data_IF_980802176241
#
_entry.id   IF_980802176241
#
_cell.length_a   1.000
_cell.length_b   1.000
_cell.length_c   1.000
_cell.angle_alpha   90.00
_cell.angle_beta   90.00
_cell.angle_gamma   90.00
#
_symmetry.space_group_name_H-M   'P 1'
#
loop_
_entity.id
_entity.type
_entity.pdbx_description
1 polymer ?
#
# COMPACT_ATOMS: atom_id res chain seq x y z
N UNK A 1 -31.82 -57.33 40.02
CA UNK A 1 -32.10 -56.80 38.72
C UNK A 1 -31.88 -55.32 38.14
N UNK A 2 -31.03 -55.28 36.72
CA UNK A 2 -30.77 -54.00 36.65
C UNK A 2 -31.39 -52.60 35.96
N UNK A 3 -31.75 -51.89 36.77
CA UNK A 3 -32.20 -50.83 36.26
C UNK A 3 -30.84 -49.89 35.75
N UNK A 4 -31.03 -49.36 34.91
CA UNK A 4 -29.68 -48.34 34.23
C UNK A 4 -29.23 -48.81 33.02
N UNK A 5 -29.33 -48.83 32.05
CA UNK A 5 -28.60 -49.08 30.14
C UNK A 5 -29.66 -48.60 29.09
N UNK A 6 -30.00 -47.15 29.29
CA UNK A 6 -31.02 -46.89 28.08
C UNK A 6 -30.44 -45.27 27.57
N UNK A 7 -29.92 -45.00 28.70
CA UNK A 7 -29.27 -43.38 28.74
C UNK A 7 -28.03 -43.38 27.65
N UNK A 8 -27.10 -44.32 27.29
CA UNK A 8 -25.92 -43.47 26.67
C UNK A 8 -25.93 -43.91 24.89
N UNK A 9 -26.60 -44.55 24.76
CA UNK A 9 -27.34 -44.91 22.91
C UNK A 9 -28.04 -43.82 22.80
N UNK A 10 -28.60 -43.00 23.23
CA UNK A 10 -29.18 -41.51 22.92
C UNK A 10 -28.55 -40.85 22.92
N UNK A 11 -27.49 -40.34 23.45
CA UNK A 11 -26.71 -39.59 23.99
C UNK A 11 -25.58 -39.55 22.36
N UNK A 12 -25.03 -40.62 22.21
CA UNK A 12 -24.35 -41.05 20.80
C UNK A 12 -24.92 -40.52 19.62
N UNK A 13 -26.03 -40.76 19.83
CA UNK A 13 -27.07 -40.93 18.66
C UNK A 13 -26.97 -39.30 18.64
N UNK A 14 -27.26 -38.49 19.45
CA UNK A 14 -27.96 -36.74 19.52
C UNK A 14 -26.31 -35.85 19.19
N UNK A 15 -25.45 -36.47 19.67
CA UNK A 15 -24.07 -36.19 19.44
C UNK A 15 -23.75 -36.45 17.83
N UNK A 16 -23.70 -37.44 17.58
CA UNK A 16 -23.67 -38.02 15.74
C UNK A 16 -24.17 -37.22 15.00
N UNK A 17 -25.74 -36.60 15.23
CA UNK A 17 -26.25 -35.93 14.37
C UNK A 17 -26.01 -34.57 14.24
N UNK A 18 -25.67 -34.25 15.82
CA UNK A 18 -25.02 -32.32 15.63
C UNK A 18 -23.60 -32.58 15.41
N UNK A 19 -23.02 -33.46 15.33
CA UNK A 19 -22.00 -33.80 14.35
C UNK A 19 -21.90 -33.81 12.55
N UNK A 20 -22.54 -34.70 12.55
CA UNK A 20 -22.93 -34.15 10.79
C UNK A 20 -23.52 -33.29 10.59
N UNK A 21 -24.67 -32.73 11.07
CA UNK A 21 -25.33 -31.27 10.97
C UNK A 21 -24.44 -30.23 11.04
N UNK A 22 -22.93 -30.38 11.77
CA UNK A 22 -21.97 -29.34 11.95
C UNK A 22 -21.36 -29.61 10.80
N UNK A 23 -20.59 -30.77 10.34
CA UNK A 23 -20.27 -30.77 9.06
C UNK A 23 -20.97 -30.18 7.72
N UNK A 24 -22.39 -30.81 7.81
CA UNK A 24 -23.04 -30.31 6.43
C UNK A 24 -23.16 -28.87 6.46
N UNK A 25 -23.39 -27.86 7.91
CA UNK A 25 -23.19 -26.40 8.00
C UNK A 25 -21.87 -26.46 7.53
N UNK A 26 -20.63 -26.56 8.27
CA UNK A 26 -19.37 -26.16 7.58
C UNK A 26 -19.30 -26.49 6.12
N UNK A 27 -20.07 -27.61 5.59
CA UNK A 27 -19.54 -27.93 4.55
C UNK A 27 -20.40 -26.65 3.14
N UNK A 28 -21.88 -26.40 3.69
CA UNK A 28 -22.68 -25.82 2.94
C UNK A 28 -21.87 -24.06 3.01
N UNK A 29 -22.10 -23.95 4.81
CA UNK A 29 -20.79 -22.41 4.54
C UNK A 29 -19.81 -22.17 3.83
N UNK A 30 -19.02 -23.51 3.51
CA UNK A 30 -17.92 -23.18 2.58
C UNK A 30 -18.34 -23.10 0.91
N UNK A 31 -19.62 -23.63 1.00
CA UNK A 31 -19.76 -23.68 -0.41
C UNK A 31 -20.70 -22.48 -0.66
N UNK A 32 -21.18 -21.72 -0.11
CA UNK A 32 -22.16 -20.42 -0.49
C UNK A 32 -21.55 -18.92 -0.34
N UNK A 33 -20.04 -18.45 0.26
CA UNK A 33 -19.74 -17.70 0.01
C UNK A 33 -20.01 -16.56 -1.18
N UNK A 34 -21.29 -15.92 -1.02
CA UNK A 34 -21.45 -15.04 -2.14
C UNK A 34 -20.20 -13.69 -2.45
N UNK A 35 -20.24 -13.31 -3.62
CA UNK A 35 -19.33 -12.38 -3.93
C UNK A 35 -19.75 -10.52 -4.58
N UNK A 36 -19.91 -10.04 -3.95
CA UNK A 36 -20.01 -9.14 -4.61
C UNK A 36 -19.24 -8.75 -5.73
N UNK A 37 -19.63 -8.13 -6.89
CA UNK A 37 -19.53 -8.34 -8.40
C UNK A 37 -18.17 -9.25 -8.59
N UNK A 38 -18.49 -10.77 -7.93
CA UNK A 38 -17.37 -11.45 -8.05
C UNK A 38 -16.17 -11.73 -7.86
N UNK A 39 -15.72 -10.08 -7.01
CA UNK A 39 -14.73 -9.96 -6.62
C UNK A 39 -14.54 -9.49 -4.48
N UNK A 40 -15.42 -9.42 -4.01
CA UNK A 40 -15.59 -8.87 -2.97
C UNK A 40 -16.10 -10.23 -2.29
N UNK A 41 -15.27 -10.60 -1.09
CA UNK A 41 -16.15 -11.54 -0.45
C UNK A 41 -17.31 -11.15 1.02
N UNK A 42 -17.92 -11.49 0.96
CA UNK A 42 -19.05 -11.65 1.91
C UNK A 42 -19.07 -12.45 2.77
N UNK A 43 -19.19 -11.97 4.03
CA UNK A 43 -18.70 -13.13 5.32
C UNK A 43 -20.22 -14.05 5.69
N UNK A 44 -19.88 -15.08 5.79
CA UNK A 44 -20.95 -16.33 6.31
C UNK A 44 -21.04 -16.58 7.77
N UNK A 45 -21.39 -17.85 8.04
CA UNK A 45 -21.74 -18.22 9.84
C UNK A 45 -20.32 -18.75 10.10
N UNK A 46 -19.07 -18.82 9.22
CA UNK A 46 -17.93 -19.15 9.81
C UNK A 46 -17.14 -18.29 10.10
N UNK A 47 -17.71 -16.63 9.91
CA UNK A 47 -16.90 -15.72 9.81
C UNK A 47 -16.39 -15.31 11.57
N UNK A 48 -17.57 -15.26 12.42
CA UNK A 48 -16.41 -14.78 13.62
C UNK A 48 -16.25 -15.98 14.22
N UNK A 49 -16.16 -17.18 14.08
CA UNK A 49 -15.10 -18.19 14.57
C UNK A 49 -13.75 -18.20 13.98
N UNK A 50 -13.61 -17.72 12.49
CA UNK A 50 -12.44 -17.80 12.21
C UNK A 50 -11.52 -16.34 12.48
N UNK A 51 -12.61 -15.46 12.80
CA UNK A 51 -11.54 -14.02 13.40
C UNK A 51 -11.23 -14.26 14.57
N UNK A 52 -11.77 -14.98 15.43
CA UNK A 52 -11.46 -15.33 16.93
C UNK A 52 -10.42 -16.28 16.96
N UNK A 53 -10.39 -17.78 15.65
CA UNK A 53 -9.14 -18.17 15.80
C UNK A 53 -7.64 -17.70 14.75
N UNK A 54 -7.85 -16.24 13.98
CA UNK A 54 -7.05 -16.04 13.15
C UNK A 54 -6.23 -14.63 14.39
N UNK A 55 -7.38 -13.91 14.90
CA UNK A 55 -6.80 -13.17 16.03
C UNK A 55 -5.90 -13.65 17.10
N UNK A 56 -5.97 -15.03 17.78
CA UNK A 56 -5.56 -15.98 18.53
C UNK A 56 -4.18 -16.17 18.11
N UNK A 57 -4.36 -16.47 16.68
CA UNK A 57 -2.98 -17.49 15.94
C UNK A 57 -2.00 -15.92 15.79
N UNK A 58 -1.85 -14.60 15.36
CA UNK A 58 -1.53 -13.67 15.56
C UNK A 58 -1.02 -13.11 16.23
N UNK A 59 -2.05 -12.90 17.14
CA UNK A 59 -1.57 -12.33 19.04
C UNK A 59 -0.27 -13.35 19.62
N UNK A 60 -0.94 -14.39 19.24
CA UNK A 60 0.75 -15.61 19.79
C UNK A 60 1.90 -15.27 18.83
N UNK A 61 1.46 -15.31 17.60
CA UNK A 61 2.86 -15.18 16.84
C UNK A 61 3.25 -14.04 17.18
N UNK A 62 2.78 -12.81 17.34
CA UNK A 62 3.25 -11.37 17.88
C UNK A 62 3.88 -11.67 19.51
N UNK A 63 3.01 -12.27 20.05
CA UNK A 63 4.12 -12.66 21.18
C UNK A 63 4.94 -13.21 21.66
N UNK A 64 5.09 -14.42 20.57
CA UNK A 64 6.11 -14.91 20.70
C UNK A 64 7.45 -14.40 20.11
N UNK A 65 7.22 -13.79 19.02
CA UNK A 65 8.04 -12.63 18.50
C UNK A 65 8.56 -11.46 19.07
N UNK A 66 8.00 -10.89 20.54
CA UNK A 66 8.80 -10.16 21.46
C UNK A 66 9.34 -10.66 22.30
N UNK A 67 9.04 -12.04 22.29
CA UNK A 67 10.00 -12.80 23.34
C UNK A 67 11.47 -13.40 22.83
N UNK A 68 11.19 -13.54 21.74
CA UNK A 68 12.47 -14.08 21.16
C UNK A 68 13.32 -13.45 19.47
N UNK A 69 13.96 -12.87 20.07
CA UNK A 69 14.44 -11.92 18.40
C UNK A 69 14.54 -12.46 17.02
N UNK A 70 15.23 -14.28 17.50
CA UNK A 70 15.55 -15.07 16.52
C UNK A 70 13.79 -16.01 15.75
N UNK A 71 13.16 -15.29 15.62
CA UNK A 71 12.58 -16.32 14.60
C UNK A 71 12.60 -16.06 12.99
N UNK A 72 12.11 -17.46 12.52
CA UNK A 72 12.08 -17.07 11.43
C UNK A 72 11.10 -16.68 10.43
N UNK A 73 11.25 -16.16 9.44
CA UNK A 73 10.14 -15.25 8.45
C UNK A 73 10.00 -14.06 9.05
N UNK A 74 8.82 -13.70 8.05
CA UNK A 74 8.42 -11.99 8.43
C UNK A 74 6.88 -12.10 8.31
N UNK A 75 6.30 -10.93 8.86
CA UNK A 75 4.76 -10.85 8.86
C UNK A 75 3.94 -11.41 9.79
N UNK A 76 3.07 -10.80 9.87
CA UNK A 76 1.64 -11.21 10.56
C UNK A 76 2.18 -11.33 12.31
N UNK A 77 2.77 -10.56 12.51
CA UNK A 77 3.47 -10.31 14.21
C UNK A 77 4.76 -10.66 14.09
N UNK A 78 5.98 -10.79 13.11
CA UNK A 78 6.84 -10.91 13.37
C UNK A 78 7.57 -10.13 11.89
N UNK A 79 8.75 -9.27 12.76
CA UNK A 79 9.59 -8.10 11.96
C UNK A 79 9.98 -9.33 11.33
N UNK A 80 10.44 -7.98 9.92
CA UNK A 80 11.75 -8.81 8.74
C UNK A 80 13.30 -8.68 9.18
N UNK A 81 12.78 -7.46 10.08
CA UNK A 81 14.60 -6.85 9.95
C UNK A 81 14.71 -6.63 11.96
N UNK A 82 15.66 -6.53 12.84
CA UNK A 82 15.77 -6.25 14.02
C UNK A 82 16.17 -4.91 14.42
N UNK A 83 16.50 -4.19 13.13
CA UNK A 83 17.53 -2.89 13.41
C UNK A 83 17.34 -2.01 12.08
N UNK A 84 16.72 -0.63 12.47
CA UNK A 84 16.26 0.23 11.36
C UNK A 84 16.85 0.83 10.34
N UNK A 85 18.45 0.66 10.41
CA UNK A 85 19.67 0.33 10.01
C UNK A 85 19.66 -0.63 8.34
N UNK A 86 19.25 -1.64 9.25
CA UNK A 86 19.11 -3.27 8.07
C UNK A 86 17.54 -2.78 7.54
N UNK A 87 16.54 -2.03 7.93
CA UNK A 87 15.17 -1.81 7.18
C UNK A 87 15.66 -1.02 5.97
N UNK A 88 16.38 0.02 6.20
CA UNK A 88 17.06 1.26 5.52
C UNK A 88 17.35 1.29 4.59
N UNK A 89 18.40 -0.01 4.80
CA UNK A 89 19.26 0.01 3.57
C UNK A 89 18.71 -0.57 2.26
N UNK A 90 19.63 0.07 0.99
CA UNK A 90 18.73 -0.78 -0.26
C UNK A 90 19.19 -2.20 0.10
N UNK A 91 17.77 -3.12 -0.15
CA UNK A 91 17.94 -4.56 0.32
C UNK A 91 18.38 -5.28 -1.07
N UNK A 92 19.13 -6.47 -0.92
CA UNK A 92 19.46 -7.09 -2.05
C UNK A 92 17.70 -7.92 -2.78
N UNK A 93 17.65 -7.84 -3.72
CA UNK A 93 17.10 -8.41 -4.50
C UNK A 93 17.27 -10.24 -4.29
N UNK A 94 16.47 -10.55 -4.80
CA UNK A 94 15.98 -12.14 -4.91
C UNK A 94 16.64 -12.16 -6.22
N UNK A 95 16.57 -13.37 -6.38
CA UNK A 95 16.94 -13.89 -7.83
C UNK A 95 15.83 -14.29 -8.97
N UNK A 96 14.45 -13.95 -8.84
CA UNK A 96 13.28 -13.58 -9.07
C UNK A 96 13.04 -12.88 -9.81
N UNK A 97 12.76 -12.52 -11.21
CA UNK A 97 12.84 -11.58 -12.15
C UNK A 97 11.71 -10.45 -11.44
N UNK A 98 10.83 -10.51 -11.16
CA UNK A 98 9.83 -9.66 -10.64
C UNK A 98 10.15 -9.06 -8.86
N UNK A 99 11.83 -9.44 -8.66
CA UNK A 99 11.95 -9.32 -7.12
C UNK A 99 11.46 -7.51 -7.23
N UNK A 100 11.78 -7.22 -5.71
CA UNK A 100 11.65 -5.60 -5.58
C UNK A 100 12.18 -5.17 -4.13
N UNK A 101 12.67 -3.50 -4.18
CA UNK A 101 13.01 -2.52 -3.40
C UNK A 101 12.45 -1.41 -3.58
N UNK A 102 11.75 -1.29 -2.64
CA UNK A 102 10.88 0.45 -3.68
C UNK A 102 10.92 1.49 -2.57
N UNK A 103 10.97 2.86 -2.32
CA UNK A 103 10.74 4.09 -1.68
C UNK A 103 9.71 4.80 -2.40
N UNK A 104 8.94 5.39 -1.83
CA UNK A 104 8.06 6.02 -2.08
C UNK A 104 7.59 7.37 -1.25
N UNK A 105 7.56 8.47 -1.48
CA UNK A 105 7.35 10.00 -0.78
C UNK A 105 6.08 10.72 -1.48
N UNK A 106 4.96 10.74 -0.63
CA UNK A 106 3.90 11.64 -1.06
C UNK A 106 3.35 12.90 0.12
N UNK A 107 3.73 13.80 -0.59
CA UNK A 107 3.62 15.01 0.15
C UNK A 107 2.64 16.32 -0.52
N UNK A 108 2.49 17.53 0.51
CA UNK A 108 1.68 18.03 -0.16
C UNK A 108 1.69 19.30 0.75
N UNK A 109 0.96 20.38 0.66
CA UNK A 109 0.93 21.66 1.97
C UNK A 109 -0.16 22.33 1.23
N UNK A 110 -0.40 23.50 2.15
CA UNK A 110 -1.75 23.99 2.42
C UNK A 110 -1.85 25.33 1.31
N UNK A 111 -0.62 25.26 0.78
CA UNK A 111 -0.04 26.46 -0.55
C UNK A 111 -0.77 25.33 -1.80
N UNK A 112 -0.89 24.26 -1.85
CA UNK A 112 -1.63 23.45 -3.04
C UNK A 112 0.13 23.03 -3.51
N UNK A 113 1.19 23.28 -2.78
CA UNK A 113 2.31 22.51 -3.53
C UNK A 113 2.20 20.91 -3.06
N UNK A 114 2.82 20.18 -3.87
CA UNK A 114 2.50 18.55 -4.32
C UNK A 114 3.92 17.66 -4.49
N UNK A 115 4.35 17.21 -4.05
CA UNK A 115 5.70 16.65 -4.26
C UNK A 115 5.26 14.84 -4.46
N UNK A 116 5.33 14.27 -5.43
CA UNK A 116 5.49 12.77 -5.67
C UNK A 116 6.63 12.08 -6.05
N UNK A 117 7.43 11.59 -5.25
CA UNK A 117 9.19 11.16 -6.08
C UNK A 117 8.87 9.47 -5.32
N UNK A 118 8.87 8.58 -6.37
CA UNK A 118 8.89 7.31 -6.35
C UNK A 118 10.04 6.48 -6.93
N UNK A 119 10.75 5.39 -6.38
CA UNK A 119 11.63 4.70 -7.63
C UNK A 119 11.75 2.92 -6.70
N UNK A 120 11.26 2.12 -7.37
CA UNK A 120 11.65 0.74 -7.19
C UNK A 120 12.45 -0.11 -7.87
N UNK A 121 13.80 -0.14 -7.78
CA UNK A 121 14.66 -1.21 -7.88
C UNK A 121 14.25 -2.82 -8.26
N UNK A 122 14.32 -3.06 -9.87
CA UNK A 122 14.40 -4.48 -10.30
C UNK A 122 15.68 -5.29 -10.54
N UNK A 123 15.91 -6.41 -11.15
CA UNK A 123 17.16 -6.90 -11.40
C UNK A 123 17.22 -6.23 -12.66
N UNK A 124 18.53 -6.14 -13.39
CA UNK A 124 18.89 -5.19 -14.36
C UNK A 124 19.25 -4.49 -14.43
N UNK A 125 18.92 -3.57 -13.38
CA UNK A 125 18.93 -2.38 -13.39
C UNK A 125 18.32 -1.14 -13.86
N UNK A 126 17.13 -2.25 -13.57
CA UNK A 126 15.45 -1.65 -14.46
C UNK A 126 15.28 -1.21 -12.64
N UNK A 127 14.98 0.59 -13.50
CA UNK A 127 14.31 1.15 -11.66
C UNK A 127 12.57 1.46 -12.36
N UNK A 128 11.38 1.07 -11.57
CA UNK A 128 10.27 1.71 -11.83
C UNK A 128 10.07 3.20 -10.79
N UNK A 129 10.13 4.15 -11.63
CA UNK A 129 10.51 6.16 -11.14
C UNK A 129 9.31 6.66 -11.20
N UNK A 130 8.96 7.60 -10.48
CA UNK A 130 8.09 8.23 -10.30
C UNK A 130 8.34 9.26 -10.22
N UNK A 131 8.11 10.93 -10.80
CA UNK A 131 8.32 12.23 -9.83
C UNK A 131 7.31 12.99 -10.36
N UNK A 132 6.65 13.57 -9.59
CA UNK A 132 5.83 14.69 -10.15
C UNK A 132 6.13 15.86 -9.19
N UNK A 133 5.48 16.76 -9.53
CA UNK A 133 5.91 18.66 -8.81
C UNK A 133 5.54 19.39 -9.35
N UNK A 134 3.92 19.45 -8.22
CA UNK A 134 3.00 20.24 -8.74
C UNK A 134 3.59 21.98 -8.04
N UNK A 135 3.48 23.31 -8.29
CA UNK A 135 3.67 24.41 -8.23
C UNK A 135 2.60 25.31 -8.70
N UNK A 136 1.87 26.02 -7.72
CA UNK A 136 1.01 27.04 -8.32
C UNK A 136 0.90 27.56 -9.37
N UNK A 137 0.64 28.21 -10.11
CA UNK A 137 1.03 29.34 -11.18
C UNK A 137 1.93 28.17 -12.34
N UNK A 138 2.63 27.44 -11.85
CA UNK A 138 3.42 27.10 -13.21
C UNK A 138 2.53 25.20 -13.53
N UNK A 139 1.77 24.44 -12.78
CA UNK A 139 1.25 23.85 -13.05
C UNK A 139 1.88 22.26 -12.27
N UNK A 140 1.38 20.82 -13.10
CA UNK A 140 1.72 19.88 -12.87
C UNK A 140 3.02 19.73 -13.74
N UNK A 141 4.16 19.43 -13.36
CA UNK A 141 5.46 18.39 -14.12
C UNK A 141 5.39 16.93 -13.79
N UNK A 142 6.16 15.83 -14.84
CA UNK A 142 6.21 14.56 -14.58
C UNK A 142 7.57 14.34 -15.27
N UNK A 143 7.87 13.29 -14.82
CA UNK A 143 8.74 12.93 -16.01
C UNK A 143 8.84 12.47 -17.33
N UNK A 144 9.87 12.86 -18.59
CA UNK A 144 9.50 12.68 -19.73
C UNK A 144 8.96 11.36 -20.13
N UNK A 145 8.98 10.52 -19.86
CA UNK A 145 8.35 8.93 -19.54
C UNK A 145 7.59 8.79 -19.57
N UNK A 146 6.71 9.70 -18.49
CA UNK A 146 5.34 9.03 -17.45
C UNK A 146 4.10 9.13 -18.87
N UNK A 147 3.68 8.38 -18.68
CA UNK A 147 2.86 7.44 -17.70
C UNK A 147 3.54 5.67 -17.51
N UNK A 148 4.52 5.78 -18.28
CA UNK A 148 5.60 4.80 -18.15
C UNK A 148 6.64 4.97 -17.26
N UNK A 149 6.92 4.01 -16.40
CA UNK A 149 7.92 4.30 -15.03
C UNK A 149 8.85 3.68 -14.99
N UNK A 150 8.77 2.61 -16.51
CA UNK A 150 10.50 2.17 -16.66
C UNK A 150 11.67 3.19 -17.18
N UNK A 151 12.87 3.09 -16.20
CA UNK A 151 13.59 3.88 -16.22
C UNK A 151 14.96 2.92 -15.72
N UNK A 152 16.29 3.56 -16.64
CA UNK A 152 17.27 3.02 -16.66
C UNK A 152 18.09 3.53 -15.56
N UNK A 153 19.23 2.52 -14.48
CA UNK A 153 19.68 3.17 -13.79
C UNK A 153 20.78 1.67 -13.28
N UNK A 154 21.64 1.81 -11.81
CA UNK A 154 22.37 0.81 -11.49
C UNK A 154 21.07 -0.19 -11.07
N UNK A 155 21.59 -1.18 -10.14
CA UNK A 155 21.04 -2.29 -9.11
C UNK A 155 21.21 -2.01 -8.13
N UNK A 156 22.08 -0.93 -7.44
CA UNK A 156 22.28 -0.58 -6.22
C UNK A 156 21.42 0.54 -5.54
N UNK A 157 21.37 1.64 -6.21
CA UNK A 157 20.80 2.67 -5.84
C UNK A 157 19.51 2.83 -5.83
N UNK A 158 19.11 3.60 -4.86
CA UNK A 158 17.75 4.22 -5.89
C UNK A 158 17.34 5.72 -6.74
N UNK A 159 18.13 5.47 -7.94
CA UNK A 159 18.75 6.44 -8.59
C UNK A 159 18.12 5.86 -9.96
N UNK A 160 17.66 6.39 -11.27
CA UNK A 160 17.79 6.68 -12.38
C UNK A 160 17.33 8.00 -13.09
N UNK A 161 17.86 8.01 -14.22
CA UNK A 161 17.77 9.10 -14.87
C UNK A 161 17.22 10.16 -14.24
N UNK A 162 18.33 11.07 -13.70
CA UNK A 162 18.19 12.12 -13.02
C UNK A 162 17.82 12.11 -11.76
N UNK A 163 16.72 11.20 -11.26
CA UNK A 163 16.22 11.34 -10.10
C UNK A 163 16.60 10.12 -8.99
N UNK A 164 17.34 10.91 -7.50
CA UNK A 164 17.51 10.02 -6.71
C UNK A 164 17.05 10.23 -5.25
N UNK A 165 16.92 9.05 -4.88
CA UNK A 165 16.44 9.00 -3.71
C UNK A 165 17.86 8.36 -2.81
N UNK A 166 17.92 9.18 -0.90
CA UNK A 166 19.37 8.24 -0.76
C UNK A 166 18.52 8.46 0.96
N UNK A 167 18.68 7.69 1.47
CA UNK A 167 18.92 7.49 2.48
C UNK A 167 20.25 8.58 3.37
N UNK A 168 20.34 8.98 4.17
CA UNK A 168 21.24 9.69 4.66
C UNK A 168 21.39 9.34 6.01
N UNK A 169 19.95 9.26 6.75
CA UNK A 169 20.04 8.52 8.34
C UNK A 169 18.77 7.91 8.30
N UNK A 170 18.98 6.65 8.47
CA UNK A 170 18.10 5.55 8.67
C UNK A 170 16.96 6.42 9.46
N UNK A 171 15.34 6.28 9.27
CA UNK A 171 14.33 6.39 10.20
C UNK A 171 14.29 7.91 10.30
N UNK A 172 15.64 8.81 9.59
CA UNK A 172 15.49 9.88 10.38
C UNK A 172 15.58 10.86 8.90
N UNK A 173 16.01 10.80 7.89
CA UNK A 173 16.70 11.82 7.10
C UNK A 173 17.19 10.82 5.47
N UNK A 174 16.22 11.64 4.43
CA UNK A 174 16.16 11.24 3.04
C UNK A 174 16.86 12.59 2.50
N UNK A 175 17.61 12.32 1.19
CA UNK A 175 17.71 13.09 0.45
C UNK A 175 16.82 12.83 -0.92
N UNK A 176 16.48 13.63 -0.98
CA UNK A 176 15.37 13.86 -2.72
C UNK A 176 15.95 14.61 -3.64
N UNK A 177 16.61 13.62 -5.00
CA UNK A 177 17.03 14.83 -5.83
C UNK A 177 16.55 14.72 -7.27
N UNK A 178 16.55 15.38 -7.92
CA UNK A 178 16.47 15.43 -9.24
C UNK A 178 16.77 16.48 -10.29
N UNK A 179 17.64 16.28 -11.76
CA UNK A 179 18.28 17.63 -12.25
C UNK A 179 18.08 16.76 -13.96
N UNK A 180 17.48 17.16 -14.53
CA UNK A 180 16.63 16.86 -15.90
C UNK A 180 15.87 17.39 -16.45
N UNK A 181 14.95 16.97 -17.53
CA UNK A 181 13.73 17.93 -18.04
C UNK A 181 12.66 17.42 -17.64
N UNK A 182 11.27 18.28 -17.31
CA UNK A 182 10.10 17.41 -16.99
C UNK A 182 9.34 18.52 -17.65
N UNK A 183 8.34 17.46 -17.88
CA UNK A 183 7.29 17.92 -19.08
C UNK A 183 5.95 18.39 -18.15
N UNK A 184 4.57 19.16 -18.62
CA UNK A 184 3.86 19.58 -18.46
C UNK A 184 2.72 18.35 -18.67
N UNK A 185 1.83 17.68 -17.13
CA UNK A 185 1.56 16.78 -17.44
C UNK A 185 -0.06 17.64 -18.29
N UNK A 186 -0.78 16.53 -19.48
CA UNK A 186 -1.40 16.72 -20.47
C UNK A 186 -0.78 17.61 -21.55
N UNK A 187 0.30 18.09 -21.57
CA UNK A 187 1.14 18.71 -22.44
C UNK A 187 2.31 17.75 -22.64
N UNK A 188 2.45 17.15 -23.27
CA UNK A 188 3.78 16.85 -23.73
C UNK A 188 5.05 17.22 -24.65
N UNK A 189 4.31 18.37 -24.97
CA UNK A 189 5.10 19.37 -26.04
C UNK A 189 5.68 20.47 -25.24
N UNK A 190 5.59 20.47 -24.05
CA UNK A 190 6.02 21.65 -23.15
C UNK A 190 6.88 21.23 -22.25
N UNK A 191 8.26 21.46 -21.63
CA UNK A 191 9.25 21.35 -21.11
C UNK A 191 9.93 22.58 -20.18
N UNK A 192 10.29 22.07 -19.53
CA UNK A 192 10.90 22.76 -18.25
C UNK A 192 12.81 22.00 -17.82
N UNK A 193 13.19 22.77 -17.38
CA UNK A 193 14.29 22.08 -16.71
C UNK A 193 14.21 22.23 -15.44
N UNK A 194 14.34 21.27 -14.71
CA UNK A 194 14.50 21.12 -13.31
C UNK A 194 15.80 20.81 -12.37
N UNK A 195 15.23 21.50 -11.51
CA UNK A 195 16.34 20.97 -10.47
C UNK A 195 16.16 20.90 -8.98
N UNK A 196 15.54 19.50 -8.69
CA UNK A 196 15.28 19.37 -6.81
C UNK A 196 16.28 19.11 -6.24
N UNK A 197 16.73 20.16 -5.09
CA UNK A 197 16.92 19.37 -3.68
C UNK A 197 16.30 20.07 -2.83
N UNK A 198 15.90 18.78 -2.44
CA UNK A 198 15.41 18.53 -0.91
C UNK A 198 15.78 17.16 0.13
N UNK A 199 15.65 17.64 1.52
CA UNK A 199 15.30 16.72 2.21
C UNK A 199 14.32 16.45 2.79
N UNK A 200 13.87 15.32 3.31
CA UNK A 200 12.91 14.82 4.11
C UNK A 200 13.39 14.51 4.98
N UNK A 201 12.66 14.83 6.15
CA UNK A 201 12.72 14.44 7.88
C UNK A 201 12.11 14.01 8.68
N UNK A 202 12.16 12.88 9.45
CA UNK A 202 11.33 12.83 10.27
C UNK A 202 11.55 12.90 12.11
N UNK A 203 10.33 12.86 12.82
CA UNK A 203 10.83 12.70 14.71
C UNK A 203 9.66 11.33 15.10
N UNK A 204 9.07 11.50 13.85
CA UNK A 204 7.55 10.48 14.75
C UNK A 204 8.09 8.74 14.52
N UNK A 205 7.72 7.71 15.45
CA UNK A 205 8.16 6.43 14.77
C UNK A 205 7.89 6.16 13.57
N UNK A 206 8.20 5.28 12.86
CA UNK A 206 7.69 4.58 11.73
C UNK A 206 6.28 3.27 11.93
N UNK A 207 5.76 3.11 11.62
CA UNK A 207 4.68 2.08 11.37
C UNK A 207 5.28 1.10 10.35
N UNK A 208 5.30 -0.31 11.44
CA UNK A 208 5.64 -1.59 10.80
C UNK A 208 4.23 -2.20 10.31
N UNK A 209 3.88 -2.33 9.05
CA UNK A 209 2.33 -3.23 8.67
C UNK A 209 2.33 -4.95 9.15
N UNK A 210 3.98 -5.66 9.39
CA UNK A 210 4.34 -6.85 9.94
C UNK A 210 3.97 -7.17 11.76
N UNK A 211 3.95 -5.69 11.94
CA UNK A 211 3.53 -5.86 13.86
C UNK A 211 2.87 -5.26 14.12
N UNK A 212 2.72 -3.59 13.19
CA UNK A 212 1.87 -2.69 14.40
C UNK A 212 0.22 -2.74 13.77
N UNK A 213 0.13 -3.13 12.56
CA UNK A 213 -1.62 -3.66 12.27
C UNK A 213 -2.20 -4.33 13.60
N UNK A 214 -4.01 -3.37 13.63
CA UNK A 214 -4.42 -3.93 14.69
C UNK A 214 -5.12 -5.30 13.86
N UNK A 215 -5.30 -5.31 15.00
CA UNK A 215 -5.05 -7.24 15.10
C UNK A 215 -6.74 -8.12 14.58
N UNK A 216 -7.59 -6.84 15.08
CA UNK A 216 -8.92 -7.00 15.15
C UNK A 216 -9.08 -6.98 13.70
N UNK A 217 -8.94 -5.86 12.97
CA UNK A 217 -8.88 -5.41 11.66
C UNK A 217 -8.08 -6.95 10.70
N UNK A 218 -6.67 -6.42 10.34
CA UNK A 218 -6.29 -8.00 10.31
C UNK A 218 -7.20 -8.68 10.36
N UNK A 219 -7.91 -9.45 11.20
CA UNK A 219 -8.37 -10.85 11.99
C UNK A 219 -9.54 -10.45 10.81
N UNK A 220 -10.66 -10.03 10.75
CA UNK A 220 -11.72 -8.97 10.19
C UNK A 220 -11.15 -9.69 8.93
N UNK A 221 -10.59 -9.06 8.08
CA UNK A 221 -10.21 -9.03 6.70
C UNK A 221 -9.78 -10.87 6.35
N UNK A 222 -9.00 -10.97 7.19
CA UNK A 222 -8.53 -12.66 6.97
C UNK A 222 -9.89 -13.65 6.80
N UNK A 223 -10.42 -12.96 7.56
CA UNK A 223 -11.85 -14.52 8.08
C UNK A 223 -12.92 -14.20 6.88
N UNK A 224 -13.17 -13.30 6.17
CA UNK A 224 -13.31 -13.38 4.90
C UNK A 224 -13.81 -14.19 4.24
N UNK A 225 -11.87 -14.35 4.10
CA UNK A 225 -12.13 -15.31 2.92
C UNK A 225 -12.02 -16.60 2.92
N UNK A 226 -12.46 -17.51 1.59
CA UNK A 226 -12.49 -19.20 2.38
C UNK A 226 -10.82 -19.60 2.46
N UNK A 227 -10.74 -20.09 3.47
CA UNK A 227 -9.89 -20.57 3.85
C UNK A 227 -8.98 -22.46 3.32
N UNK A 228 -8.52 -22.25 2.89
CA UNK A 228 -7.89 -23.50 1.81
C UNK A 228 -6.68 -23.82 1.53
N UNK A 229 -5.99 -24.37 1.77
CA UNK A 229 -4.32 -24.84 1.89
C UNK A 229 -3.88 -23.59 0.88
N UNK A 230 -4.48 -23.36 -0.45
CA UNK A 230 -4.19 -22.53 -1.49
C UNK A 230 -4.17 -21.32 -0.93
N UNK A 231 -5.43 -20.83 -0.19
CA UNK A 231 -5.24 -19.72 0.45
C UNK A 231 -4.00 -18.92 1.02
N UNK A 232 -3.86 -19.78 2.31
CA UNK A 232 -2.94 -19.99 3.25
C UNK A 232 -1.04 -19.67 2.09
N UNK A 233 -1.12 -20.42 1.16
CA UNK A 233 0.33 -20.73 0.41
C UNK A 233 0.10 -19.21 -0.34
N UNK A 234 -0.96 -18.49 -0.75
CA UNK A 234 -1.21 -17.36 -1.44
C UNK A 234 -0.76 -16.15 -0.09
N UNK A 235 -1.26 -16.19 0.75
CA UNK A 235 -0.91 -15.57 1.92
C UNK A 235 0.68 -15.37 2.36
N UNK A 236 1.52 -16.14 2.09
CA UNK A 236 2.96 -16.91 2.30
C UNK A 236 3.55 -15.99 0.80
N UNK A 237 2.94 -16.38 -0.21
CA UNK A 237 3.84 -16.02 -1.42
C UNK A 237 3.70 -14.24 -1.45
N UNK A 238 2.43 -13.69 -1.16
CA UNK A 238 2.15 -12.81 -2.19
C UNK A 238 2.79 -11.49 -0.39
N UNK A 239 3.51 -12.12 0.49
CA UNK A 239 3.63 -11.50 1.68
C UNK A 239 4.63 -9.79 1.06
N UNK A 240 4.72 -8.77 1.66
CA UNK A 240 6.07 -8.02 1.70
C UNK A 240 6.16 -7.26 2.79
N UNK A 241 7.35 -7.32 3.18
CA UNK A 241 7.93 -6.22 4.16
C UNK A 241 7.56 -4.87 3.54
N UNK A 242 6.90 -3.90 4.60
CA UNK A 242 6.01 -2.68 4.12
C UNK A 242 6.12 -1.82 5.19
N UNK A 243 6.80 -0.71 5.77
CA UNK A 243 6.84 0.41 6.46
C UNK A 243 6.52 1.67 6.38
N UNK A 244 6.21 2.10 6.71
CA UNK A 244 6.01 4.05 6.57
C UNK A 244 6.35 4.79 7.85
N UNK A 245 6.51 6.13 7.31
CA UNK A 245 6.57 7.37 8.45
C UNK A 245 6.90 8.72 8.02
N UNK A 246 5.51 9.40 8.58
CA UNK A 246 5.09 11.07 8.37
C UNK A 246 6.34 11.58 9.12
N UNK A 247 6.46 12.49 7.82
CA UNK A 247 7.60 13.65 8.33
C UNK A 247 7.31 14.77 7.58
N UNK A 248 8.43 15.72 6.84
CA UNK A 248 7.86 16.82 6.23
C UNK A 248 9.45 17.00 5.43
N UNK A 249 9.03 17.43 4.21
CA UNK A 249 10.02 17.97 3.20
C UNK A 249 10.65 19.15 3.53
N UNK A 250 11.73 19.75 3.43
CA UNK A 250 12.22 21.01 3.05
C UNK A 250 13.16 20.79 2.14
N UNK A 251 13.40 22.00 1.59
CA UNK A 251 14.37 22.32 0.00
C UNK A 251 13.78 23.45 -0.93
N UNK A 252 14.05 23.00 -2.36
CA UNK A 252 13.57 24.18 -3.12
C UNK A 252 13.67 23.05 -4.63
N UNK A 253 12.74 23.67 -5.61
CA UNK A 253 12.87 23.24 -7.11
C UNK A 253 13.31 24.41 -7.68
N UNK A 254 14.21 24.87 -8.64
CA UNK A 254 14.20 25.60 -9.71
C UNK A 254 13.30 24.95 -11.16
N UNK A 255 12.64 25.89 -11.17
CA UNK A 255 12.16 25.41 -12.84
C UNK A 255 12.74 26.79 -13.72
N UNK A 256 12.95 26.42 -14.76
CA UNK A 256 14.09 27.60 -15.57
C UNK A 256 14.88 28.40 -15.23
N UNK A 257 15.45 28.43 -14.35
CA UNK A 257 16.07 29.69 -13.61
C UNK A 257 15.30 29.92 -12.35
N UNK A 258 13.85 29.76 -12.14
CA UNK A 258 13.14 30.50 -11.27
C UNK A 258 13.21 29.56 -9.74
N UNK A 259 13.52 29.92 -8.88
CA UNK A 259 13.42 28.82 -7.52
C UNK A 259 12.23 28.96 -7.02
N UNK A 260 11.94 27.78 -6.24
CA UNK A 260 10.59 27.93 -5.45
C UNK A 260 11.14 26.89 -4.57
N UNK A 261 10.78 27.48 -3.08
CA UNK A 261 10.85 26.36 -1.51
C UNK A 261 9.82 25.71 -1.68
N UNK A 262 10.37 24.38 -1.15
CA UNK A 262 9.33 23.34 -0.62
C UNK A 262 9.25 23.30 1.26
N UNK A 263 8.58 23.38 1.19
CA UNK A 263 8.02 22.96 2.97
C UNK A 263 6.57 22.08 2.74
N UNK A 264 6.54 21.00 2.37
CA UNK A 264 5.50 19.96 2.88
C UNK A 264 5.56 18.96 3.63
N UNK A 265 4.04 18.49 3.80
CA UNK A 265 4.10 17.51 5.12
C UNK A 265 4.47 16.28 4.04
N UNK A 266 5.14 15.37 4.24
CA UNK A 266 4.87 14.17 3.98
C UNK A 266 5.15 12.78 4.17
N UNK A 267 4.19 11.96 3.71
CA UNK A 267 4.67 10.53 4.34
C UNK A 267 5.50 10.01 3.37
N UNK A 268 6.44 8.83 3.60
CA UNK A 268 7.52 8.20 2.94
C UNK A 268 6.90 6.16 3.47
N UNK A 269 6.90 5.77 2.34
CA UNK A 269 7.48 4.38 2.62
C UNK A 269 8.48 3.57 2.25
N UNK A 270 9.24 2.38 2.53
CA UNK A 270 10.20 2.15 2.23
C UNK A 270 9.01 0.31 1.80
N UNK A 271 9.35 -0.75 0.53
CA UNK A 271 8.79 -2.00 0.55
C UNK A 271 9.52 -2.70 -0.20
N UNK A 272 9.70 -4.01 0.25
CA UNK A 272 10.54 -4.85 -0.19
C UNK A 272 10.12 -6.45 -0.25
N UNK A 273 10.47 -7.22 -0.99
CA UNK A 273 10.14 -8.67 -0.53
C UNK A 273 10.55 -9.83 -1.80
N UNK A 274 10.39 -11.10 -2.14
CA UNK A 274 11.14 -11.68 -2.49
C UNK A 274 11.01 -11.73 -4.10
N UNK A 275 9.26 -10.74 -4.54
CA UNK A 275 8.64 -10.58 -5.38
C UNK A 275 7.64 -9.53 -5.16
N UNK A 276 7.12 -8.97 -6.34
CA UNK A 276 5.87 -7.97 -6.39
C UNK A 276 5.68 -8.81 -8.04
N UNK A 277 4.25 -8.79 -7.56
CA UNK A 277 3.14 -9.34 -8.44
C UNK A 277 1.82 -8.67 -8.81
N UNK A 278 1.98 -7.64 -9.71
CA UNK A 278 0.75 -6.72 -9.41
C UNK A 278 -0.45 -7.48 -9.91
N UNK A 279 -0.61 -8.15 -10.71
CA UNK A 279 -1.44 -9.03 -11.64
C UNK A 279 -2.47 -9.75 -10.00
N UNK A 280 -1.93 -9.61 -8.99
CA UNK A 280 -3.47 -9.95 -7.80
C UNK A 280 -3.54 -8.75 -7.57
N UNK A 281 -3.42 -8.09 -7.77
CA UNK A 281 -4.00 -6.61 -6.97
C UNK A 281 -5.19 -6.69 -7.76
N UNK A 282 -6.68 -6.48 -7.29
CA UNK A 282 -7.58 -5.97 -8.33
C UNK A 282 -7.62 -4.47 -8.57
N UNK A 283 -7.73 -3.81 -7.28
CA UNK A 283 -7.70 -2.18 -7.01
C UNK A 283 -7.14 -1.85 -5.36
N UNK A 284 -6.78 -0.59 -5.13
CA UNK A 284 -6.93 0.19 -3.41
C UNK A 284 -7.31 1.10 -3.84
N UNK A 285 -7.42 2.00 -2.38
CA UNK A 285 -7.87 2.94 -2.56
C UNK A 285 -7.25 3.74 -1.04
N UNK A 286 -5.83 4.26 -1.10
CA UNK A 286 -5.28 4.82 0.14
C UNK A 286 -5.36 6.35 -0.28
N UNK A 287 -5.49 7.18 1.22
CA UNK A 287 -5.21 8.56 1.81
C UNK A 287 -4.11 8.72 2.82
N UNK A 288 -3.40 9.47 2.24
CA UNK A 288 -2.59 10.00 2.76
C UNK A 288 -2.36 11.49 3.45
N UNK A 289 -2.55 11.53 4.52
CA UNK A 289 -2.78 13.67 4.47
C UNK A 289 -2.58 13.85 5.69
N UNK A 290 -2.33 15.69 6.23
CA UNK A 290 -1.92 16.33 6.80
C UNK A 290 -3.03 17.05 7.20
N UNK A 291 -3.33 17.49 8.42
CA UNK A 291 -4.90 18.57 8.57
C UNK A 291 -3.99 19.68 9.35
N UNK A 292 -4.10 20.89 9.21
CA UNK A 292 -3.91 22.28 9.81
C UNK A 292 -3.51 22.31 11.36
N UNK A 293 -4.12 20.94 11.94
CA UNK A 293 -4.02 20.82 13.62
C UNK A 293 -2.69 20.23 13.32
N UNK A 294 -1.87 19.23 12.70
CA UNK A 294 -1.08 18.50 12.42
C UNK A 294 -1.03 17.07 12.49
N UNK A 295 -2.53 16.71 12.60
CA UNK A 295 -2.74 15.18 12.53
C UNK A 295 -2.68 14.98 11.04
N UNK A 296 -1.75 13.57 11.24
CA UNK A 296 -1.57 13.48 9.80
C UNK A 296 -2.20 11.46 9.91
N UNK A 297 -2.19 10.82 8.73
CA UNK A 297 -3.36 10.04 8.40
C UNK A 297 -3.06 9.22 7.45
N UNK A 298 -2.53 8.05 7.27
CA UNK A 298 -2.67 7.08 6.12
C UNK A 298 -3.95 6.43 6.33
N UNK A 299 -5.05 6.13 5.95
CA UNK A 299 -6.11 4.88 5.77
C UNK A 299 -6.04 4.70 4.36
N UNK A 300 -6.78 3.31 4.30
CA UNK A 300 -7.24 2.99 3.23
C UNK A 300 -7.79 1.54 3.23
N UNK A 301 -8.30 0.77 1.89
CA UNK A 301 -8.20 0.05 1.69
C UNK A 301 -7.26 -1.15 0.73
N UNK A 302 -7.17 -2.20 0.58
CA UNK A 302 -6.69 -2.77 -0.42
C UNK A 302 -7.46 -4.04 -0.65
N UNK A 303 -7.50 -4.55 -1.98
CA UNK A 303 -8.33 -5.42 -2.75
C UNK A 303 -7.50 -6.32 -3.67
N UNK A 304 -6.68 -7.77 -2.99
CA UNK A 304 -6.14 -8.16 -3.46
C UNK A 304 -6.59 -10.27 -3.38
N UNK A 305 -7.77 -9.93 -4.11
CA UNK A 305 -8.38 -11.36 -4.22
C UNK A 305 -8.34 -12.69 -3.61
N UNK A 306 -6.79 -12.80 -4.02
CA UNK A 306 -6.12 -14.18 -3.76
C UNK A 306 -5.74 -13.92 -1.94
N UNK A 307 -5.60 -13.01 -1.25
CA UNK A 307 -5.51 -12.68 -0.20
C UNK A 307 -6.40 -12.43 0.49
N UNK A 308 -6.65 -11.02 0.31
CA UNK A 308 -7.91 -10.32 0.49
C UNK A 308 -8.73 -9.65 -0.14
N UNK A 309 -9.85 -10.09 -0.23
CA UNK A 309 -11.10 -8.98 -0.98
C UNK A 309 -11.54 -7.60 -0.39
N UNK A 310 -11.12 -7.28 0.99
CA UNK A 310 -11.17 -6.49 1.83
C UNK A 310 -9.95 -6.62 2.74
N UNK A 311 -8.62 -5.76 2.72
CA UNK A 311 -8.14 -5.49 3.81
C UNK A 311 -7.96 -4.03 4.35
N UNK A 312 -8.37 -3.84 5.50
CA UNK A 312 -8.33 -2.44 6.41
C UNK A 312 -7.36 -2.05 6.53
N UNK A 313 -6.88 -0.77 6.49
CA UNK A 313 -5.41 -0.33 6.96
C UNK A 313 -4.68 0.61 6.95
N UNK A 314 -4.40 1.48 7.90
CA UNK A 314 -3.85 2.40 8.12
C UNK A 314 -3.10 2.72 9.15
N UNK A 315 -2.88 3.72 9.53
CA UNK A 315 -2.61 4.78 10.93
C UNK A 315 -2.82 6.09 10.85
N UNK A 316 -2.75 6.57 12.18
CA UNK A 316 -3.16 8.16 12.57
C UNK A 316 -1.69 8.47 13.16
N UNK A 317 -0.98 9.32 13.50
CA UNK A 317 -0.29 10.15 13.97
C UNK A 317 -0.83 11.65 14.51
N UNK A 318 -0.61 11.45 15.93
CA UNK A 318 -1.32 12.39 16.83
C UNK A 318 -0.10 12.49 17.99
N UNK A 319 0.35 13.92 18.03
CA UNK A 319 1.38 13.98 19.35
C UNK A 319 2.50 13.13 19.83
N UNK A 320 3.02 12.25 18.64
CA UNK A 320 3.91 12.08 18.45
C UNK A 320 3.72 10.11 18.82
N UNK A 321 2.54 9.88 18.96
CA UNK A 321 1.96 8.45 19.03
C UNK A 321 1.76 8.01 17.60
N UNK A 322 1.99 6.86 17.50
CA UNK A 322 0.88 6.40 16.27
C UNK A 322 0.43 5.12 16.48
N UNK A 323 -1.07 5.46 15.90
CA UNK A 323 -2.15 4.64 16.70
C UNK A 323 -3.07 4.22 15.01
N UNK A 324 -2.87 2.34 14.96
CA UNK A 324 -3.45 1.83 14.18
C UNK A 324 -4.64 2.18 13.44
N UNK A 325 -5.30 2.10 12.02
CA UNK A 325 -6.46 2.00 12.00
C UNK A 325 -7.27 0.55 12.37
N UNK A 326 -8.20 0.55 12.88
CA UNK A 326 -9.42 -0.36 13.51
C UNK A 326 -10.52 -1.13 12.56
N UNK A 327 -11.01 -0.18 11.93
CA UNK A 327 -12.13 0.05 10.84
C UNK A 327 -12.40 1.11 9.72
N UNK A 328 -12.31 0.95 8.61
CA UNK A 328 -12.40 1.61 7.30
C UNK A 328 -13.99 1.19 6.98
N UNK A 329 -15.29 2.59 6.43
CA UNK A 329 -16.24 2.64 6.25
C UNK A 329 -16.18 3.45 4.72
N UNK A 330 -15.01 2.90 4.21
CA UNK A 330 -15.34 2.91 2.43
C UNK A 330 -15.35 1.25 1.66
N UNK A 331 -16.12 1.49 0.67
CA UNK A 331 -16.34 0.50 0.46
C UNK A 331 -15.90 0.56 -1.51
N UNK A 332 -15.02 -0.20 -1.39
CA UNK A 332 -14.02 -0.34 -2.90
C UNK A 332 -15.49 -0.32 -4.41
N UNK A 333 -16.20 -1.56 -4.35
CA UNK A 333 -17.16 -1.52 -4.54
C UNK A 333 -18.12 -0.64 -4.98
N UNK A 334 -18.27 0.53 -4.52
CA UNK A 334 -19.60 1.51 -4.10
C UNK A 334 -18.56 2.93 -4.64
N UNK A 335 -17.13 2.62 -4.57
CA UNK A 335 -16.40 3.85 -4.89
C UNK A 335 -15.28 3.55 -5.90
N UNK A 336 -16.03 4.16 -7.40
CA UNK A 336 -14.41 3.78 -8.26
C UNK A 336 -14.75 2.64 -9.20
N UNK A 337 -15.70 1.69 -8.93
CA UNK A 337 -15.18 0.15 -9.70
C UNK A 337 -15.69 0.41 -11.14
N UNK A 338 -15.06 0.06 -12.12
CA UNK A 338 -14.64 -0.05 -13.29
C UNK A 338 -13.84 0.98 -13.35
N UNK A 339 -13.05 1.90 -12.24
CA UNK A 339 -11.29 2.12 -13.57
C UNK A 339 -11.54 4.25 -13.02
N UNK A 340 -12.39 3.98 -12.63
CA UNK A 340 -12.66 5.54 -12.57
C UNK A 340 -13.34 6.19 -10.71
N UNK A 341 -12.16 6.66 -9.94
CA UNK A 341 -12.85 7.15 -8.86
C UNK A 341 -13.38 8.48 -8.66
N UNK A 342 -14.14 8.61 -7.49
CA UNK A 342 -15.00 9.61 -7.74
C UNK A 342 -14.00 10.95 -7.19
N UNK A 343 -14.42 12.35 -7.59
CA UNK A 343 -13.27 13.45 -7.73
C UNK A 343 -14.04 14.35 -6.32
N UNK A 344 -15.28 13.78 -5.50
CA UNK A 344 -15.62 14.83 -5.08
C UNK A 344 -16.73 13.21 -3.53
N UNK A 345 -16.10 12.92 -2.17
CA UNK A 345 -16.84 11.72 -2.06
C UNK A 345 -16.38 11.92 -0.50
N UNK A 346 -17.24 11.20 0.44
CA UNK A 346 -16.59 10.67 1.97
C UNK A 346 -16.84 9.29 2.15
N UNK A 347 -15.99 9.17 3.95
CA UNK A 347 -15.79 8.08 4.09
C UNK A 347 -15.42 8.11 6.14
N UNK A 348 -16.07 6.89 6.63
CA UNK A 348 -15.48 7.16 7.86
C UNK A 348 -14.06 6.16 8.08
N UNK A 349 -13.51 6.34 8.99
CA UNK A 349 -12.69 5.53 9.88
C UNK A 349 -12.50 5.12 11.62
N UNK A 350 -11.69 4.23 12.04
CA UNK A 350 -11.71 4.46 13.64
C UNK A 350 -10.55 3.87 13.91
N UNK A 351 -10.27 4.87 14.61
CA UNK A 351 -8.24 4.64 14.86
C UNK A 351 -8.32 5.21 16.60
N UNK A 352 -7.70 4.19 17.21
CA UNK A 352 -7.50 4.54 18.82
C UNK A 352 -9.13 4.68 19.57
N UNK A 353 -9.58 3.85 19.27
CA UNK A 353 -11.02 4.41 19.52
C UNK A 353 -12.24 5.23 19.30
N UNK A 354 -11.61 6.10 18.77
CA UNK A 354 -12.33 7.57 17.97
C UNK A 354 -12.77 7.23 16.68
N UNK A 355 -13.98 7.84 16.24
CA UNK A 355 -14.07 8.00 14.55
C UNK A 355 -13.89 8.69 13.91
N UNK A 356 -13.41 9.13 12.89
CA UNK A 356 -12.95 10.17 12.13
C UNK A 356 -13.81 10.45 10.71
N UNK A 357 -14.25 11.02 10.54
CA UNK A 357 -15.24 11.75 9.18
C UNK A 357 -13.86 12.67 8.24
N UNK A 358 -14.24 11.93 6.59
CA UNK A 358 -12.90 12.63 5.52
C UNK A 358 -13.98 12.67 4.97
N UNK A 359 -13.84 13.93 4.51
CA UNK A 359 -14.35 14.07 2.74
C UNK A 359 -12.74 14.46 2.10
N UNK A 360 -12.92 14.47 0.80
CA UNK A 360 -11.88 14.17 -0.42
C UNK A 360 -12.75 15.22 -1.66
N UNK A 361 -11.70 16.02 -1.54
CA UNK A 361 -12.03 16.55 -3.16
C UNK A 361 -10.76 16.59 -4.03
N UNK A 362 -10.55 16.42 -4.95
CA UNK A 362 -9.45 16.03 -6.14
C UNK A 362 -9.21 17.37 -6.70
N UNK A 363 -7.80 17.73 -6.76
CA UNK A 363 -7.81 19.10 -7.47
C UNK A 363 -6.83 18.52 -9.00
N UNK A 364 -6.14 17.29 -9.01
CA UNK A 364 -5.66 17.06 -10.18
C UNK A 364 -5.32 15.28 -10.03
N UNK A 365 -5.32 14.69 -10.88
CA UNK A 365 -5.65 12.93 -10.73
C UNK A 365 -4.61 12.48 -12.40
N UNK A 366 -3.31 13.10 -12.36
CA UNK A 366 -2.18 11.94 -13.06
C UNK A 366 -2.47 10.44 -12.58
N UNK A 367 -2.18 10.31 -14.12
CA UNK A 367 -1.65 8.66 -13.96
C UNK A 367 -0.27 8.16 -14.06
N UNK A 368 -0.18 6.71 -13.81
CA UNK A 368 1.33 6.27 -14.22
C UNK A 368 0.57 4.91 -14.17
N UNK A 369 1.90 4.22 -15.01
CA UNK A 369 1.67 2.44 -15.02
C UNK A 369 2.93 1.57 -14.36
N UNK A 370 2.53 0.96 -13.48
CA UNK A 370 3.58 0.21 -12.91
C UNK A 370 3.49 -1.30 -13.19
N UNK A 371 4.89 -1.66 -13.61
CA UNK A 371 4.89 -3.13 -13.92
C UNK A 371 5.48 -3.08 -15.08
N UNK A 372 5.79 -4.46 -15.72
CA UNK A 372 6.95 -4.69 -16.79
C UNK A 372 5.83 -4.50 -18.34
N UNK A 373 5.09 -5.21 -17.78
CA UNK A 373 3.65 -5.20 -18.85
C UNK A 373 2.05 -3.76 -18.87
N UNK A 374 2.87 -2.99 -17.90
CA UNK A 374 1.78 -2.17 -17.06
C UNK A 374 0.40 -2.78 -16.41
N UNK A 375 0.86 -3.92 -15.29
CA UNK A 375 0.08 -4.55 -15.28
C UNK A 375 -0.82 -3.94 -14.11
N UNK A 376 -0.04 -2.56 -13.65
CA UNK A 376 -1.29 -1.54 -12.63
C UNK A 376 -1.08 -0.38 -13.37
N UNK A 377 -2.26 0.02 -13.19
CA UNK A 377 -2.83 1.56 -13.82
C UNK A 377 -2.66 2.54 -11.72
N UNK A 378 -2.20 3.33 -11.89
CA UNK A 378 -2.01 4.29 -10.18
C UNK A 378 -3.07 5.69 -10.73
N UNK A 379 -3.88 6.13 -10.41
CA UNK A 379 -3.88 7.47 -10.31
C UNK A 379 -3.60 8.75 -8.69
N UNK A 380 -2.53 9.19 -8.83
CA UNK A 380 -1.43 10.00 -7.97
C UNK A 380 -2.48 11.28 -7.90
N UNK A 381 -3.79 11.24 -6.83
CA UNK A 381 -4.32 12.39 -6.86
C UNK A 381 -4.08 12.98 -5.91
N UNK A 382 -3.58 14.58 -6.17
CA UNK A 382 -3.64 15.49 -5.39
C UNK A 382 -5.01 16.13 -4.56
N UNK A 383 -4.76 16.12 -3.20
CA UNK A 383 -6.52 16.00 -2.89
C UNK A 383 -6.47 17.28 -1.71
N UNK A 384 -7.42 17.70 -1.60
CA UNK A 384 -8.10 18.77 -0.11
C UNK A 384 -8.74 17.66 0.35
N UNK A 385 -8.47 17.98 2.09
CA UNK A 385 -9.13 17.05 2.73
C UNK A 385 -10.10 18.05 3.98
N UNK A 386 -11.21 17.27 4.44
CA UNK A 386 -11.47 17.41 5.36
C UNK A 386 -11.69 16.64 6.81
N UNK A 387 -11.11 16.59 7.48
CA UNK A 387 -11.02 15.65 8.74
C UNK A 387 -12.16 15.72 10.02
N UNK A 388 -13.35 15.45 10.16
CA UNK A 388 -14.26 15.89 10.98
C UNK A 388 -14.13 17.68 11.08
N UNK A 389 -14.09 18.44 9.64
CA UNK A 389 -14.71 19.61 9.11
C UNK A 389 -13.07 20.61 9.31
N UNK A 390 -12.13 19.69 9.86
CA UNK A 390 -10.58 20.23 9.78
C UNK A 390 -9.96 20.23 8.57
N UNK A 391 -9.68 21.40 7.61
CA UNK A 391 -8.97 21.45 6.70
C UNK A 391 -7.51 20.67 6.70
N UNK A 392 -7.54 19.88 5.49
CA UNK A 392 -6.00 18.83 5.19
C UNK A 392 -5.88 18.94 3.76
N UNK A 393 -4.28 18.54 3.24
CA UNK A 393 -4.16 18.01 2.31
C UNK A 393 -3.14 16.92 2.26
N UNK A 394 -3.52 16.54 0.91
CA UNK A 394 -2.37 15.37 0.51
C UNK A 394 -2.57 14.46 -0.61
N UNK A 395 -2.52 13.10 -0.62
CA UNK A 395 -2.23 12.34 -1.68
C UNK A 395 -3.65 11.23 -1.76
N UNK A 396 -4.55 11.13 -2.27
CA UNK A 396 -5.11 10.22 -3.02
C UNK A 396 -5.15 8.95 -3.61
N UNK A 397 -4.26 8.18 -3.61
CA UNK A 397 -3.94 7.41 -4.70
C UNK A 397 -4.96 6.15 -5.02
N UNK A 398 -5.47 6.24 -6.02
CA UNK A 398 -6.00 5.17 -6.16
C UNK A 398 -5.66 3.95 -7.39
N UNK A 399 -5.45 2.77 -7.25
CA UNK A 399 -5.10 1.56 -8.38
C UNK A 399 -6.03 0.92 -8.27
N UNK A 400 -5.57 0.15 -9.99
CA UNK A 400 -6.65 -0.54 -10.56
C UNK A 400 -5.48 -1.51 -11.66
N UNK A 401 -5.94 -2.81 -11.17
CA UNK A 401 -5.43 -3.42 -12.44
C UNK A 401 -5.92 -3.46 -14.13
N UNK A 402 -4.06 -3.16 -14.75
CA UNK A 402 -4.56 -3.04 -16.32
C UNK A 402 -4.72 -4.26 -16.70
N UNK A 403 -4.84 -3.70 -18.06
CA UNK A 403 -5.10 -5.24 -19.21
C UNK A 403 -4.85 -4.53 -19.88
N UNK A 404 -4.41 -3.80 -20.57
CA UNK A 404 -3.89 -2.98 -22.28
C UNK A 404 -3.10 -3.65 -22.58
N UNK A 405 -1.59 -4.17 -21.37
CA UNK A 405 -0.10 -4.01 -21.91
C UNK A 405 0.31 -2.97 -22.17
N UNK A 406 1.88 -2.72 -21.97
CA UNK A 406 2.46 -1.93 -22.44
C UNK A 406 2.63 -1.25 -24.01
N UNK A 407 2.52 -0.32 -23.96
CA UNK A 407 2.44 0.42 -25.79
C UNK A 407 3.74 -0.15 -26.30
N UNK A 408 4.03 -0.34 -27.67
CA UNK A 408 5.02 -0.41 -28.28
C UNK A 408 5.59 0.58 -28.44
N UNK A 409 5.06 1.59 -28.32
CA UNK A 409 5.93 3.02 -28.80
C UNK A 409 7.26 3.49 -27.35
N UNK A 410 6.74 3.06 -26.14
CA UNK A 410 7.94 2.59 -25.20
C UNK A 410 8.59 1.59 -24.96
N UNK A 411 8.37 0.68 -25.61
CA UNK A 411 9.05 -0.85 -25.75
C UNK A 411 10.39 -0.82 -26.50
N UNK A 412 9.91 0.18 -28.07
CA UNK A 412 10.78 0.04 -29.05
C UNK A 412 12.26 1.14 -28.33
N UNK A 413 12.22 1.71 -27.63
CA UNK A 413 12.94 2.31 -26.99
C UNK A 413 13.66 2.78 -26.07
N UNK A 414 13.54 0.80 -25.56
CA UNK A 414 14.48 0.67 -24.51
C UNK A 414 15.42 -0.44 -24.80
N UNK A 415 16.12 -0.78 -23.97
CA UNK A 415 17.89 -1.21 -24.40
C UNK A 415 17.68 -2.39 -24.27
N UNK A 416 17.75 -3.03 -25.58
CA UNK A 416 17.42 -4.56 -26.49
C UNK A 416 17.72 -5.31 -25.73
N UNK A 417 18.21 -5.37 -24.63
CA UNK A 417 18.22 -6.89 -23.77
C UNK A 417 17.01 -6.98 -22.62
N UNK A 418 16.06 -5.70 -22.49
CA UNK A 418 15.14 -5.76 -22.22
C UNK A 418 13.90 -7.19 -22.60
N UNK A 419 14.12 -6.99 -23.50
CA UNK A 419 13.71 -8.14 -24.62
C UNK A 419 13.40 -9.43 -23.65
N UNK A 420 14.41 -9.53 -23.43
CA UNK A 420 14.43 -11.18 -22.30
C UNK A 420 13.78 -11.05 -21.11
N UNK A 421 13.83 -10.23 -20.47
CA UNK A 421 13.13 -9.75 -19.14
C UNK A 421 11.53 -10.33 -19.47
N UNK A 422 10.88 -9.91 -20.17
CA UNK A 422 9.22 -10.02 -20.24
C UNK A 422 8.81 -11.43 -21.06
N UNK A 423 9.44 -12.83 -20.77
CA UNK A 423 9.27 -13.94 -21.04
C UNK A 423 8.53 -14.85 -20.28
N UNK A 424 8.76 -14.50 -18.79
CA UNK A 424 8.69 -15.32 -17.65
C UNK A 424 7.21 -15.02 -16.84
#
# INVERSE_FOLDING_TARGET
MRVFEIGDGLLAVSVGIIMVLLVEAVVAARSNTKKILSVYTTTNILYWPKVAIFYCLVSLRRWRASKNAATSGSGYGVKSRTTPEAMECPQTLSDHPKAIDAVYFCSGSPEGIYLVAATARRPKGVINGVLFIRIPGVGLLELPRMPDTILFGNDEEFSAEGLSLRCVKPMTEWQIKYTGPMKINGDPSTFHNVELDAVWTSRHRYFDFDVDMDVGALSRSMAREPWTSQYFKNLQEAHQTHYEQFGGIEGQVNIDGNTHKLTLDCMRDHSYGYKREWKLMHRYGLHMFTTEDGLQVNVGIVCQPATCSKLELGYVCKNGEVIPVSHVNLELWQHGEGGIPPSDYAFSFVAGGQEYFVEVSVLESPEFHIGWEWETRVLERMASFRLNGQRGWGIAEWEYRYHGGRPQTYIENDPAWTRDLIKD
#
